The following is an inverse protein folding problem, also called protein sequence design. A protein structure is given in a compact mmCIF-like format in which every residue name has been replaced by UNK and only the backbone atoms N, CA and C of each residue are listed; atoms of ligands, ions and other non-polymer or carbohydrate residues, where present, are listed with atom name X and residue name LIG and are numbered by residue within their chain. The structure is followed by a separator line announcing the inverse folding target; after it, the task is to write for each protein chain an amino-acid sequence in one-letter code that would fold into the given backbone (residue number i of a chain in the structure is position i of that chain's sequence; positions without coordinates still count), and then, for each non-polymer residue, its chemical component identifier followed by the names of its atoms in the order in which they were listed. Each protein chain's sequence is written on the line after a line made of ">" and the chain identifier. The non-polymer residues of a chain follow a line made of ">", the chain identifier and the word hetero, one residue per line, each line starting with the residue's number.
data_IF_409799916851
#
_entry.id   IF_409799916851
#
_cell.length_a   1.000
_cell.length_b   1.000
_cell.length_c   1.000
_cell.angle_alpha   90.00
_cell.angle_beta   90.00
_cell.angle_gamma   90.00
#
_symmetry.space_group_name_H-M   'P 1'
#
loop_
_entity.id
_entity.type
_entity.pdbx_description
1 polymer ?
#
# COMPACT_ATOMS: atom_id res chain seq x y z
N UNK A 1 6.22 -16.64 -34.65
CA UNK A 1 5.67 -16.40 -33.72
C UNK A 1 6.40 -15.77 -32.45
N UNK A 2 7.05 -14.54 -32.67
CA UNK A 2 7.70 -13.59 -31.19
C UNK A 2 7.03 -13.35 -30.00
N UNK A 3 7.54 -14.96 -29.00
CA UNK A 3 6.69 -14.51 -27.75
C UNK A 3 7.24 -13.06 -26.96
N UNK A 4 6.51 -12.03 -27.24
CA UNK A 4 7.22 -10.99 -26.51
C UNK A 4 7.08 -11.22 -24.93
N UNK A 5 8.36 -11.67 -24.82
CA UNK A 5 8.03 -11.69 -23.23
C UNK A 5 7.49 -10.11 -22.25
N UNK A 6 6.77 -10.72 -21.54
CA UNK A 6 6.07 -9.87 -20.77
C UNK A 6 7.33 -9.27 -19.44
N UNK A 7 7.45 -8.21 -20.02
CA UNK A 7 8.42 -7.51 -19.06
C UNK A 7 7.91 -7.76 -17.52
N UNK A 8 8.56 -8.46 -17.16
CA UNK A 8 7.92 -8.77 -15.21
C UNK A 8 8.86 -7.35 -14.89
N UNK A 9 7.31 -6.26 -14.39
CA UNK A 9 7.06 -4.97 -14.14
C UNK A 9 7.90 -5.67 -12.39
N UNK A 10 8.50 -4.73 -12.07
CA UNK A 10 9.03 -3.98 -10.71
C UNK A 10 7.67 -4.27 -10.10
N UNK A 11 7.63 -4.45 -8.69
CA UNK A 11 6.69 -4.24 -7.49
C UNK A 11 6.73 -4.05 -6.51
N UNK A 12 6.54 -2.63 -5.93
CA UNK A 12 6.59 -1.68 -5.14
C UNK A 12 5.25 -1.89 -4.37
N UNK A 13 5.61 -2.39 -3.03
CA UNK A 13 4.23 -1.92 -1.82
C UNK A 13 4.48 -0.50 -1.38
N UNK A 14 3.67 -0.05 -1.01
CA UNK A 14 3.81 1.71 -0.47
C UNK A 14 3.04 1.38 0.97
N UNK A 15 3.51 1.80 1.84
CA UNK A 15 2.71 1.63 3.41
C UNK A 15 2.81 2.97 3.69
N UNK A 16 1.84 4.29 3.45
CA UNK A 16 1.46 4.94 3.99
C UNK A 16 0.90 5.19 5.53
N UNK A 17 1.52 6.30 6.54
CA UNK A 17 1.15 6.35 7.48
C UNK A 17 -0.70 6.75 7.27
N UNK A 18 -1.88 6.38 8.05
CA UNK A 18 -3.52 6.72 7.37
C UNK A 18 -3.76 7.65 7.86
N UNK A 19 -3.04 9.31 7.36
CA UNK A 19 -3.62 10.30 7.49
C UNK A 19 -3.17 11.22 6.28
N UNK A 20 -4.11 11.99 5.78
CA UNK A 20 -3.74 12.66 4.62
C UNK A 20 -2.70 13.55 4.12
N UNK A 21 -1.74 14.09 5.35
CA UNK A 21 -0.67 14.77 4.95
C UNK A 21 0.39 13.64 4.63
N UNK A 22 0.08 12.45 4.43
CA UNK A 22 1.47 11.08 4.60
C UNK A 22 0.61 10.53 3.30
N UNK A 23 -0.50 10.70 2.98
CA UNK A 23 -1.42 9.29 2.12
C UNK A 23 -1.29 10.20 0.62
N UNK A 24 -1.42 11.71 0.50
CA UNK A 24 -1.02 12.25 -0.75
C UNK A 24 0.13 12.51 -0.66
N UNK A 25 1.38 12.62 -0.11
CA UNK A 25 2.76 12.37 -0.72
C UNK A 25 3.21 11.24 -1.48
N UNK A 26 2.50 10.13 -0.64
CA UNK A 26 3.12 8.85 -0.69
C UNK A 26 2.22 8.36 -2.31
N UNK A 27 1.13 8.75 -2.46
CA UNK A 27 0.38 8.74 -3.62
C UNK A 27 0.98 9.17 -4.83
N UNK A 28 1.48 10.53 -4.38
CA UNK A 28 2.12 11.29 -6.00
C UNK A 28 3.81 10.23 -6.05
N UNK A 29 4.51 9.37 -5.55
CA UNK A 29 5.34 8.43 -5.58
C UNK A 29 4.78 7.21 -6.16
N UNK A 30 3.81 7.18 -6.14
CA UNK A 30 3.21 5.77 -6.64
C UNK A 30 3.01 6.15 -7.85
N UNK A 31 2.09 7.10 -8.24
CA UNK A 31 2.14 7.89 -9.04
C UNK A 31 3.26 7.86 -10.32
N UNK A 32 4.56 8.51 -9.69
CA UNK A 32 5.49 8.07 -10.11
C UNK A 32 6.37 6.68 -10.50
N UNK A 33 6.18 6.04 -9.25
CA UNK A 33 6.57 4.97 -9.69
C UNK A 33 6.07 3.95 -11.17
N UNK A 34 4.69 4.48 -10.76
CA UNK A 34 3.61 3.47 -11.59
C UNK A 34 4.04 4.08 -13.42
N UNK A 35 4.42 5.35 -13.66
CA UNK A 35 5.01 5.88 -14.64
C UNK A 35 6.03 5.34 -15.36
N UNK A 36 6.84 5.01 -14.38
CA UNK A 36 8.38 4.57 -14.69
C UNK A 36 8.29 2.76 -14.61
N UNK A 37 7.15 2.64 -14.47
CA UNK A 37 7.18 0.91 -14.81
C UNK A 37 6.95 -0.12 -14.12
N UNK A 38 6.61 0.63 -12.39
CA UNK A 38 6.63 -0.43 -11.74
C UNK A 38 4.92 -0.68 -11.46
N UNK A 39 4.27 -1.77 -11.07
CA UNK A 39 3.36 -2.19 -10.47
C UNK A 39 3.04 -2.17 -8.78
N UNK A 40 2.45 -1.17 -8.56
CA UNK A 40 2.29 -0.72 -7.28
C UNK A 40 0.76 -1.50 -6.11
N UNK A 41 1.35 -2.06 -5.51
CA UNK A 41 0.28 -2.17 -4.56
C UNK A 41 0.53 -1.09 -3.22
N UNK A 42 -0.84 -0.38 -3.01
CA UNK A 42 -1.16 1.16 -2.38
C UNK A 42 -1.61 0.49 -1.17
N UNK A 43 -1.07 0.38 0.20
CA UNK A 43 -1.61 0.23 1.89
C UNK A 43 -2.58 0.94 1.89
N UNK A 44 -3.98 0.82 2.17
CA UNK A 44 -5.31 1.63 2.74
C UNK A 44 -5.40 1.02 3.90
N UNK A 45 -5.71 2.01 5.09
CA UNK A 45 -6.74 1.30 6.22
C UNK A 45 -8.13 0.87 5.48
N UNK A 46 -9.34 0.46 5.83
CA UNK A 46 -10.36 -0.02 5.57
C UNK A 46 -11.26 1.71 5.58
N UNK A 47 -10.80 2.44 6.56
CA UNK A 47 -11.51 3.85 6.94
C UNK A 47 -11.35 4.29 5.61
N UNK A 48 -9.64 4.26 5.09
CA UNK A 48 -9.46 5.64 4.54
C UNK A 48 -9.66 5.47 3.09
N UNK A 49 -9.90 3.87 2.61
CA UNK A 49 -10.36 3.24 1.37
C UNK A 49 -11.87 3.77 1.32
N UNK A 50 -12.58 3.59 2.41
CA UNK A 50 -14.26 3.84 2.13
C UNK A 50 -14.57 5.33 2.26
N UNK A 51 -13.54 6.09 3.27
CA UNK A 51 -13.71 7.57 2.84
C UNK A 51 -13.42 8.07 1.70
N UNK A 52 -12.13 7.62 0.72
CA UNK A 52 -11.67 7.67 -0.38
C UNK A 52 -12.83 7.77 -1.87
N UNK A 53 -13.82 6.18 -1.51
CA UNK A 53 -14.73 5.74 -2.27
C UNK A 53 -15.97 6.60 -2.28
N UNK A 54 -16.23 7.50 -0.57
CA UNK A 54 -17.38 8.46 -0.91
C UNK A 54 -16.82 9.96 -0.90
N UNK A 55 -16.27 10.26 -0.88
CA UNK A 55 -15.47 11.41 -1.01
C UNK A 55 -15.45 11.81 -2.69
N UNK A 56 -15.49 10.88 -3.16
CA UNK A 56 -15.42 10.58 -4.87
C UNK A 56 -16.55 9.98 -5.30
N UNK A 57 -17.63 10.53 -6.05
CA UNK A 57 -18.47 9.73 -6.60
C UNK A 57 -17.97 9.13 -7.81
N UNK A 58 -16.32 8.62 -7.68
CA UNK A 58 -15.96 7.98 -9.28
C UNK A 58 -15.08 7.22 -8.16
N UNK A 59 -16.08 5.81 -8.42
CA UNK A 59 -15.19 4.78 -8.80
C UNK A 59 -14.16 4.74 -9.70
N UNK A 60 -14.35 5.59 -10.59
CA UNK A 60 -13.08 6.12 -11.94
C UNK A 60 -12.01 6.44 -11.53
N UNK A 61 -11.83 7.14 -10.44
CA UNK A 61 -10.33 7.62 -10.01
C UNK A 61 -9.65 6.24 -9.41
N UNK A 62 -10.06 5.19 -8.98
CA UNK A 62 -9.64 3.77 -8.46
C UNK A 62 -9.54 3.04 -9.40
N UNK A 63 -10.67 3.17 -10.45
CA UNK A 63 -10.36 2.37 -11.68
C UNK A 63 -9.32 3.03 -12.77
N UNK A 64 -9.23 4.32 -12.77
CA UNK A 64 -8.26 5.16 -13.46
C UNK A 64 -6.65 4.87 -12.74
N UNK A 65 -6.37 4.57 -11.83
CA UNK A 65 -5.46 4.45 -10.76
C UNK A 65 -5.22 2.49 -11.05
N UNK A 66 -5.74 1.63 -11.29
CA UNK A 66 -6.13 0.61 -11.54
C UNK A 66 -5.18 0.24 -13.32
N UNK A 67 -5.79 1.07 -13.83
CA UNK A 67 -5.45 1.39 -14.95
C UNK A 67 -4.15 1.55 -15.62
N UNK A 68 -3.71 2.67 -14.48
CA UNK A 68 -1.85 3.11 -14.43
C UNK A 68 -1.29 2.34 -13.30
N UNK A 69 -1.61 0.73 -13.30
CA UNK A 69 -0.15 0.14 -12.42
C UNK A 69 -0.66 0.17 -11.23
N UNK A 70 -1.43 0.90 -10.58
CA UNK A 70 -2.25 1.74 -8.73
C UNK A 70 -2.80 0.22 -8.83
N UNK A 71 -2.48 -0.44 -7.67
CA UNK A 71 -3.85 -1.68 -6.91
C UNK A 71 -3.79 -1.33 -5.23
N UNK A 72 -5.36 -0.81 -4.90
CA UNK A 72 -5.28 -0.33 -3.72
C UNK A 72 -5.97 -1.69 -2.95
N UNK A 73 -4.72 -1.69 -1.79
CA UNK A 73 -5.01 -2.86 -0.84
C UNK A 73 -5.83 -2.74 0.49
N UNK A 74 -6.93 -2.74 0.65
CA UNK A 74 -7.59 -2.11 1.92
C UNK A 74 -7.01 -3.43 3.31
N UNK A 75 -6.72 -2.74 4.61
CA UNK A 75 -6.47 -3.32 5.34
C UNK A 75 -7.31 -3.10 6.47
N UNK A 76 -7.78 -3.79 7.96
CA UNK A 76 -8.23 -2.82 8.95
C UNK A 76 -6.73 -2.47 9.93
N UNK A 77 -6.95 -1.29 10.06
CA UNK A 77 -5.91 -0.60 11.16
C UNK A 77 -6.51 -1.06 12.96
N UNK A 78 -6.89 -1.56 13.06
CA UNK A 78 -7.21 -2.04 14.27
C UNK A 78 -8.41 -1.09 15.09
N UNK A 79 -8.83 0.10 14.57
CA UNK A 79 -9.65 1.09 15.36
C UNK A 79 -10.83 0.67 15.09
N UNK A 80 -11.98 0.70 16.11
CA UNK A 80 -13.73 0.61 15.88
C UNK A 80 -13.86 1.95 15.36
N UNK A 81 -13.52 3.36 15.37
CA UNK A 81 -14.51 4.27 15.19
C UNK A 81 -13.53 5.23 14.74
N UNK A 82 -14.35 6.52 13.96
CA UNK A 82 -13.60 7.64 13.40
C UNK A 82 -12.74 8.71 14.57
N UNK A 83 -13.52 8.38 15.89
CA UNK A 83 -13.48 9.56 16.75
C UNK A 83 -11.62 9.06 17.29
N UNK A 84 -11.74 7.26 17.70
CA UNK A 84 -10.21 7.05 17.95
C UNK A 84 -8.89 7.25 17.00
N UNK A 85 -9.59 7.57 15.35
CA UNK A 85 -8.34 7.90 14.71
C UNK A 85 -7.80 9.17 15.14
N UNK A 86 -8.97 10.45 15.73
CA UNK A 86 -8.00 11.57 15.58
C UNK A 86 -6.83 11.37 16.43
N UNK A 87 -7.00 10.41 18.23
CA UNK A 87 -5.64 10.12 18.51
C UNK A 87 -4.84 9.76 17.89
N UNK A 88 -3.83 10.60 17.78
CA UNK A 88 -2.37 10.28 16.90
C UNK A 88 -1.95 9.15 17.30
N UNK A 89 -1.58 8.74 18.89
CA UNK A 89 -1.05 7.62 19.77
C UNK A 89 -1.71 6.67 19.48
N UNK A 90 -3.35 6.89 19.66
CA UNK A 90 -4.23 5.60 19.40
C UNK A 90 -4.17 4.91 17.97
N UNK A 91 -3.93 5.80 17.10
CA UNK A 91 -4.05 5.37 16.16
C UNK A 91 -2.63 4.95 15.20
N UNK A 92 -1.21 5.62 15.69
CA UNK A 92 -0.29 4.81 15.57
C UNK A 92 0.34 3.55 16.06
N UNK A 93 -0.51 3.71 17.49
CA UNK A 93 -0.44 2.08 18.25
C UNK A 93 -1.55 1.01 17.69
N UNK A 94 -2.87 1.21 17.30
CA UNK A 94 -3.28 0.27 16.94
C UNK A 94 -3.19 -0.02 15.25
N UNK A 95 -2.24 0.76 14.22
CA UNK A 95 -1.79 0.70 13.42
C UNK A 95 -0.39 -0.73 13.20
N UNK A 96 0.52 -0.82 14.57
CA UNK A 96 1.40 -1.55 14.36
C UNK A 96 1.46 -2.12 15.17
N UNK A 97 0.30 -2.34 16.06
CA UNK A 97 -0.30 -3.57 17.27
C UNK A 97 -1.19 -4.74 15.72
N UNK A 98 -1.84 -3.98 14.90
CA UNK A 98 -2.70 -5.10 13.49
C UNK A 98 -2.16 -5.39 12.53
N UNK A 99 -1.66 -3.93 11.59
CA UNK A 99 -1.50 -4.12 10.05
C UNK A 99 0.04 -4.80 9.86
N UNK A 100 1.12 -5.24 10.77
CA UNK A 100 1.71 -6.39 10.24
C UNK A 100 1.99 -7.78 9.98
N UNK A 101 1.31 -8.05 10.56
CA UNK A 101 0.33 -9.37 10.51
C UNK A 101 -0.23 -10.08 8.89
N UNK A 102 -1.26 -8.70 8.97
CA UNK A 102 -2.03 -8.40 8.01
C UNK A 102 -1.38 -8.33 6.71
N UNK A 103 -0.28 -7.50 6.43
CA UNK A 103 0.70 -7.19 5.57
C UNK A 103 1.30 -8.05 5.23
N UNK A 104 1.82 -8.83 6.37
CA UNK A 104 2.79 -10.07 5.95
C UNK A 104 1.79 -11.19 5.03
N UNK A 105 1.27 -11.25 5.53
CA UNK A 105 -0.25 -12.68 4.47
C UNK A 105 -0.62 -12.17 3.58
N UNK A 106 -1.32 -10.53 3.04
CA UNK A 106 -1.03 -9.98 2.12
C UNK A 106 0.28 -9.78 0.63
N UNK A 107 1.12 -9.81 1.78
CA UNK A 107 2.93 -10.10 0.67
C UNK A 107 2.81 -11.61 0.39
N UNK A 108 2.67 -12.50 0.77
CA UNK A 108 2.86 -13.97 1.24
C UNK A 108 1.68 -14.39 -0.14
N UNK A 109 0.37 -13.89 -0.19
CA UNK A 109 -0.40 -14.07 -1.10
C UNK A 109 -0.02 -13.73 -2.64
N UNK A 110 0.25 -12.51 -2.42
CA UNK A 110 0.89 -11.76 -3.82
C UNK A 110 2.22 -12.82 -4.43
N UNK A 111 3.07 -12.90 -3.83
CA UNK A 111 4.16 -13.82 -3.93
C UNK A 111 4.17 -15.72 -4.72
N UNK A 112 3.03 -16.25 -4.32
CA UNK A 112 2.46 -17.38 -4.33
C UNK A 112 1.51 -16.98 -5.34
N UNK A 113 1.63 -15.93 -6.43
CA UNK A 113 1.03 -16.01 -8.19
C UNK A 113 -0.29 -16.24 -7.87
N UNK A 114 -0.77 -16.25 -7.19
CA UNK A 114 -2.46 -16.53 -6.78
C UNK A 114 -3.39 -15.30 -7.79
N UNK A 115 -2.46 -14.13 -8.07
CA UNK A 115 -3.42 -12.59 -8.17
C UNK A 115 -2.68 -11.97 -9.83
N UNK A 116 -3.51 -11.16 -10.11
CA UNK A 116 -3.00 -10.93 -11.91
C UNK A 116 -1.64 -9.54 -11.55
N UNK A 117 -1.09 -10.06 -10.55
CA UNK A 117 0.88 -9.09 -10.44
C UNK A 117 1.59 -9.57 -9.99
N UNK A 118 2.68 -9.23 -10.40
CA UNK A 118 4.38 -9.86 -10.09
C UNK A 118 4.02 -10.08 -8.54
N UNK A 119 5.29 -10.63 -8.25
CA UNK A 119 5.56 -10.69 -6.79
C UNK A 119 6.07 -9.68 -6.19
N UNK A 120 6.50 -9.47 -5.26
CA UNK A 120 6.56 -8.00 -4.56
C UNK A 120 8.20 -8.08 -4.68
N UNK A 121 8.84 -7.26 -4.97
CA UNK A 121 10.17 -6.68 -5.17
C UNK A 121 11.17 -5.52 -4.52
N UNK A 122 9.50 -4.82 -3.81
CA UNK A 122 10.15 -3.82 -2.84
C UNK A 122 9.23 -3.29 -2.07
N UNK A 123 9.68 -2.71 -0.87
CA UNK A 123 8.43 -1.87 0.26
C UNK A 123 8.68 -0.64 0.51
N UNK A 124 8.15 0.60 0.85
CA UNK A 124 8.24 1.65 1.01
C UNK A 124 7.39 2.37 1.97
N UNK A 125 8.00 2.03 2.87
CA UNK A 125 6.99 2.73 4.44
C UNK A 125 7.01 4.29 4.69
N UNK A 126 5.89 4.71 5.08
CA UNK A 126 6.33 6.15 5.71
C UNK A 126 7.11 5.80 7.42
N UNK A 127 7.56 6.76 7.56
CA UNK A 127 8.21 6.89 8.34
C UNK A 127 7.37 7.14 10.33
N UNK A 128 5.99 7.32 10.22
CA UNK A 128 5.02 6.34 11.16
C UNK A 128 4.68 5.25 11.00
N UNK A 129 5.13 4.49 10.06
CA UNK A 129 4.86 2.94 9.38
C UNK A 129 5.89 2.12 9.86
N UNK A 130 6.77 2.70 10.23
CA UNK A 130 8.40 1.90 10.43
C UNK A 130 8.37 0.20 11.03
N UNK A 131 7.22 0.04 11.36
CA UNK A 131 6.76 -1.24 11.27
C UNK A 131 6.80 -2.62 10.39
N UNK A 132 6.91 -1.63 9.14
CA UNK A 132 6.90 -2.29 7.84
C UNK A 132 7.96 -2.80 7.26
N UNK A 133 8.81 -1.87 7.80
CA UNK A 133 10.67 -2.53 7.53
C UNK A 133 10.78 -3.78 8.12
N UNK A 134 9.99 -4.06 9.18
CA UNK A 134 10.49 -5.83 9.65
C UNK A 134 9.84 -7.02 9.23
N UNK A 135 8.37 -6.38 8.32
CA UNK A 135 7.49 -7.14 7.26
C UNK A 135 8.62 -7.45 6.40
N UNK A 136 8.96 -6.24 5.22
CA UNK A 136 9.70 -6.52 4.52
C UNK A 136 10.97 -7.66 4.38
N UNK A 137 11.82 -7.09 5.77
CA UNK A 137 12.61 -7.99 6.04
C UNK A 137 12.16 -9.48 6.68
N UNK A 138 11.55 -9.81 7.17
CA UNK A 138 11.12 -11.52 6.94
C UNK A 138 11.04 -11.61 5.36
N UNK A 139 10.54 -11.10 4.53
CA UNK A 139 10.60 -11.52 3.15
C UNK A 139 11.47 -11.49 1.93
N UNK A 140 12.75 -10.90 2.98
CA UNK A 140 14.23 -10.46 2.31
C UNK A 140 13.86 -9.51 0.74
N UNK A 141 12.73 -8.62 1.81
CA UNK A 141 12.81 -8.21 0.59
C UNK A 141 13.05 -6.44 0.98
N UNK A 142 14.30 -5.55 -0.47
CA UNK A 142 14.59 -4.64 -0.14
C UNK A 142 13.81 -3.35 0.27
N UNK A 143 13.70 -2.53 1.51
CA UNK A 143 12.93 -1.72 1.80
C UNK A 143 13.71 -0.29 1.75
N UNK A 144 12.53 0.82 2.00
CA UNK A 144 12.91 2.24 2.04
C UNK A 144 11.97 2.57 2.98
N UNK A 145 12.50 4.13 3.83
CA UNK A 145 12.04 4.71 4.97
C UNK A 145 11.10 6.12 3.66
N UNK A 146 9.74 6.53 3.54
CA UNK A 146 9.62 7.91 3.05
C UNK A 146 9.14 8.96 4.12
N UNK A 147 9.90 9.72 3.77
CA UNK A 147 9.77 11.04 4.60
C UNK A 147 8.73 12.13 3.93
N UNK A 148 7.15 12.72 4.33
CA UNK A 148 6.35 13.29 3.39
C UNK A 148 7.34 14.95 3.59
#
# INVERSE_FOLDING_TARGET
>A
MVMVAVSKLNHAVLVPFPVQGHINPMMHLAKMLASHGFFVTFINTHHTHSRMLHANDNSAMIHDHQRNNIQFAPIPDGLPDSDSRKDFAKLAGATENTMPALLRNLIHEINRGGQDRPPVTCLIADFFAGWALDVAHHFNIPAAGFWP
#
